data_IF_439484790346
#
_entry.id   IF_439484790346
#
_cell.length_a   1.000
_cell.length_b   1.000
_cell.length_c   1.000
_cell.angle_alpha   90.00
_cell.angle_beta   90.00
_cell.angle_gamma   90.00
#
_symmetry.space_group_name_H-M   'P 1'
#
loop_
_entity.id
_entity.type
_entity.pdbx_description
1 polymer ?
#
# COMPACT_ATOMS: atom_id res chain seq x y z
N UNK A 1 26.15 14.67 -11.15
CA UNK A 1 24.73 15.61 -11.35
C UNK A 1 23.47 15.18 -11.02
N UNK A 2 22.62 15.15 -9.96
CA UNK A 2 21.47 15.05 -10.02
C UNK A 2 20.60 15.87 -10.72
N UNK A 3 19.80 15.22 -11.84
CA UNK A 3 18.93 15.64 -12.80
C UNK A 3 17.62 16.40 -12.17
N UNK A 4 17.70 17.40 -11.78
CA UNK A 4 15.90 18.04 -11.26
C UNK A 4 14.91 17.85 -12.11
N UNK A 5 14.65 16.19 -12.33
CA UNK A 5 13.57 15.90 -13.15
C UNK A 5 11.80 16.66 -12.38
N UNK A 6 10.66 17.26 -13.28
CA UNK A 6 10.03 17.85 -12.43
C UNK A 6 9.14 16.73 -11.74
N UNK A 7 8.85 17.58 -10.60
CA UNK A 7 8.75 16.26 -9.23
C UNK A 7 6.88 14.95 -9.72
N UNK A 8 7.53 14.17 -10.49
CA UNK A 8 6.03 13.53 -10.46
C UNK A 8 5.19 13.23 -9.83
N UNK A 9 3.77 12.55 -9.65
CA UNK A 9 3.11 12.85 -8.30
C UNK A 9 2.66 10.85 -8.58
N UNK A 10 2.09 10.75 -7.19
CA UNK A 10 1.50 9.17 -7.15
C UNK A 10 0.19 9.21 -6.27
N UNK A 11 -0.09 8.24 -6.39
CA UNK A 11 -1.47 7.69 -5.36
C UNK A 11 -1.11 6.27 -4.84
N UNK A 12 -1.84 6.61 -3.53
CA UNK A 12 -1.72 5.00 -3.60
C UNK A 12 -2.81 4.26 -3.12
N UNK A 13 -3.57 2.76 -3.26
CA UNK A 13 -4.11 1.93 -2.88
C UNK A 13 -3.16 1.55 -1.48
N UNK A 14 -4.50 1.59 -0.35
CA UNK A 14 -4.50 1.41 1.02
C UNK A 14 -5.17 -0.03 1.34
N UNK A 15 -4.79 -0.90 1.33
CA UNK A 15 -5.43 -2.79 1.40
C UNK A 15 -5.35 -2.62 3.05
N UNK A 16 -6.44 -2.13 3.41
CA UNK A 16 -7.06 -2.54 5.04
C UNK A 16 -8.10 -3.58 4.88
N UNK A 17 -8.07 -4.09 4.04
CA UNK A 17 -9.06 -5.66 3.30
C UNK A 17 -8.91 -7.21 4.09
N UNK A 18 -7.47 -7.40 4.12
CA UNK A 18 -6.90 -8.24 4.38
C UNK A 18 -8.51 -9.00 5.53
N UNK A 19 -8.61 -10.54 4.87
CA UNK A 19 -9.65 -11.36 5.78
C UNK A 19 -8.26 -11.95 6.67
N UNK A 20 -8.53 -11.10 7.69
CA UNK A 20 -7.90 -11.53 9.34
C UNK A 20 -8.77 -12.27 9.71
N UNK A 21 -8.57 -13.77 9.26
CA UNK A 21 -9.66 -14.89 9.91
C UNK A 21 -8.21 -15.47 10.72
N UNK A 22 -7.28 -14.98 10.88
CA UNK A 22 -5.70 -15.30 12.07
C UNK A 22 -5.68 -13.94 12.83
N UNK A 23 -7.25 -13.63 13.51
CA UNK A 23 -6.98 -13.49 14.75
C UNK A 23 -8.33 -13.85 15.30
N UNK A 24 -8.70 -14.35 16.49
CA UNK A 24 -9.92 -14.60 16.74
C UNK A 24 -10.60 -13.45 17.78
N UNK A 25 -10.19 -12.38 16.82
CA UNK A 25 -11.08 -10.81 16.89
C UNK A 25 -12.06 -11.00 16.36
N UNK A 26 -13.11 -9.95 17.17
CA UNK A 26 -14.20 -9.61 15.93
C UNK A 26 -14.26 -8.31 15.37
N UNK A 27 -12.91 -7.82 15.21
CA UNK A 27 -12.43 -6.39 14.77
C UNK A 27 -11.16 -7.24 13.69
N UNK A 28 -11.28 -6.81 11.70
CA UNK A 28 -9.70 -6.77 12.33
C UNK A 28 -8.85 -6.48 12.70
N UNK A 29 -7.60 -6.93 12.67
CA UNK A 29 -6.22 -6.13 13.05
C UNK A 29 -5.94 -4.73 12.45
N UNK A 30 -6.20 -4.41 11.35
CA UNK A 30 -5.84 -3.23 10.77
C UNK A 30 -6.44 -2.14 11.29
N UNK A 31 -7.39 -2.61 12.13
CA UNK A 31 -8.53 -1.49 13.40
C UNK A 31 -7.76 -1.84 14.75
N UNK A 32 -7.11 -2.19 14.96
CA UNK A 32 -6.27 -2.42 16.48
C UNK A 32 -5.56 -0.82 16.66
N UNK A 33 -5.15 -0.77 17.96
CA UNK A 33 -4.93 0.22 18.02
C UNK A 33 -3.65 0.24 18.42
N UNK A 34 -2.42 0.85 17.24
CA UNK A 34 -0.97 1.30 18.34
C UNK A 34 -0.74 2.60 18.42
N UNK A 35 -0.89 3.01 20.26
CA UNK A 35 -0.48 3.82 21.13
C UNK A 35 -1.72 4.78 20.44
N UNK A 36 -2.61 4.49 20.41
CA UNK A 36 -4.52 4.51 20.25
C UNK A 36 -4.53 5.19 19.10
N UNK A 37 -3.61 4.83 18.35
CA UNK A 37 -4.45 5.35 16.69
C UNK A 37 -4.62 3.97 16.19
N UNK A 38 -5.54 3.69 14.82
CA UNK A 38 -5.46 2.56 14.17
C UNK A 38 -4.62 2.07 13.47
N UNK A 39 -4.19 0.70 13.04
CA UNK A 39 -2.83 0.35 12.14
C UNK A 39 -3.09 1.07 11.09
N UNK A 40 -4.06 1.19 10.19
CA UNK A 40 -4.65 1.44 8.99
C UNK A 40 -4.27 3.14 8.76
N UNK A 41 -4.78 4.03 10.01
CA UNK A 41 -4.07 5.23 10.08
C UNK A 41 -2.65 5.69 10.28
N UNK A 42 -2.21 5.17 11.26
CA UNK A 42 -0.45 4.97 10.91
C UNK A 42 -0.27 4.71 9.50
N UNK A 43 -0.51 3.45 8.62
CA UNK A 43 -0.18 3.08 7.11
C UNK A 43 -0.18 4.58 6.37
N UNK A 44 -1.58 4.95 6.44
CA UNK A 44 -1.97 6.18 5.73
C UNK A 44 -0.93 7.73 6.28
N UNK A 45 -0.88 7.73 7.26
CA UNK A 45 0.27 8.91 8.02
C UNK A 45 1.75 8.82 7.36
N UNK A 46 2.21 7.75 7.22
CA UNK A 46 3.12 7.42 7.10
C UNK A 46 3.35 7.28 5.11
N UNK A 47 2.58 7.43 4.26
CA UNK A 47 2.57 7.31 3.40
C UNK A 47 2.18 8.83 2.99
N UNK A 48 1.35 9.64 3.44
CA UNK A 48 0.74 10.96 3.45
C UNK A 48 2.36 11.72 3.89
N UNK A 49 3.53 11.70 4.60
CA UNK A 49 4.58 12.00 5.12
C UNK A 49 5.50 12.32 3.75
N UNK A 50 5.13 11.47 2.63
CA UNK A 50 6.24 11.63 1.70
C UNK A 50 5.60 12.84 0.64
N UNK A 51 4.82 13.14 0.73
CA UNK A 51 3.77 14.73 0.22
C UNK A 51 4.13 14.35 -1.35
N UNK A 52 4.41 13.48 -2.26
CA UNK A 52 4.28 12.61 -3.20
C UNK A 52 3.10 11.88 -3.77
N UNK A 53 2.73 11.62 -2.13
CA UNK A 53 1.20 11.04 -2.68
C UNK A 53 0.40 12.00 -2.27
N UNK A 54 -0.61 12.35 -3.40
CA UNK A 54 -1.42 13.28 -3.19
C UNK A 54 -3.12 12.51 -3.34
N UNK A 55 -3.33 11.49 -3.47
CA UNK A 55 -4.44 10.60 -3.02
C UNK A 55 -3.97 9.15 -2.26
N UNK A 56 -4.54 9.03 -1.69
CA UNK A 56 -5.08 7.77 -1.11
C UNK A 56 -6.68 7.28 -1.14
N UNK A 57 -6.56 5.59 -1.68
CA UNK A 57 -7.56 4.93 -1.79
C UNK A 57 -7.80 4.06 -0.99
N UNK A 58 -8.23 4.01 0.47
CA UNK A 58 -8.50 3.16 1.38
C UNK A 58 -9.81 1.99 1.15
N UNK A 59 -9.22 0.71 0.87
CA UNK A 59 -9.96 -0.40 0.59
C UNK A 59 -10.06 -1.41 1.89
N UNK A 60 -11.53 -1.55 2.29
CA UNK A 60 -12.00 -2.21 3.59
C UNK A 60 -12.58 -3.07 3.17
N UNK A 61 -12.76 -4.25 3.98
CA UNK A 61 -14.39 -5.06 3.99
C UNK A 61 -15.51 -4.65 4.53
N UNK A 62 -16.38 -4.83 3.23
CA UNK A 62 -17.38 -4.14 3.20
C UNK A 62 -18.26 -3.81 4.65
N UNK A 63 -18.33 -4.63 5.60
CA UNK A 63 -19.17 -4.35 6.80
C UNK A 63 -17.60 -3.32 7.33
N UNK A 64 -17.09 -2.88 7.33
CA UNK A 64 -16.19 -1.88 8.05
C UNK A 64 -16.15 -0.49 7.35
N UNK A 65 -16.27 -0.77 6.23
CA UNK A 65 -16.69 0.58 5.59
C UNK A 65 -17.12 1.32 6.39
N UNK A 66 -18.22 1.56 7.34
CA UNK A 66 -18.72 3.11 7.81
C UNK A 66 -17.76 3.17 8.64
N UNK A 67 -17.29 1.70 9.81
CA UNK A 67 -15.92 2.34 10.80
C UNK A 67 -15.25 2.86 10.10
N UNK A 68 -14.64 2.84 8.96
CA UNK A 68 -13.28 3.23 8.77
C UNK A 68 -13.13 4.49 7.80
N UNK A 69 -14.68 4.82 7.45
CA UNK A 69 -15.18 6.22 7.31
C UNK A 69 -15.17 7.11 8.73
N UNK A 70 -15.71 6.52 9.70
CA UNK A 70 -15.88 7.53 10.73
C UNK A 70 -14.24 7.84 11.12
N UNK A 71 -13.55 6.62 11.11
CA UNK A 71 -12.09 7.03 11.80
C UNK A 71 -10.88 7.81 10.80
N UNK A 72 -11.49 7.53 9.83
CA UNK A 72 -10.21 8.54 8.84
C UNK A 72 -10.77 10.36 8.67
N UNK A 73 -12.22 10.00 9.02
CA UNK A 73 -12.41 11.45 9.12
C UNK A 73 -11.96 12.19 10.61
N UNK A 74 -12.18 11.45 11.97
CA UNK A 74 -11.61 11.81 12.93
C UNK A 74 -10.08 11.97 13.49
N UNK A 75 -9.27 11.05 12.22
CA UNK A 75 -7.79 11.01 12.31
C UNK A 75 -7.90 11.82 11.06
N UNK A 76 -8.39 12.86 10.63
CA UNK A 76 -8.01 13.83 9.67
C UNK A 76 -7.29 13.46 8.67
N UNK A 77 -7.47 12.58 8.02
CA UNK A 77 -7.11 11.59 6.87
C UNK A 77 -7.05 12.20 5.36
N UNK A 78 -6.37 13.42 5.32
CA UNK A 78 -7.15 14.30 3.96
C UNK A 78 -7.03 13.77 2.99
N UNK A 79 -5.55 12.91 2.60
CA UNK A 79 -5.10 12.58 1.46
C UNK A 79 -6.22 11.62 1.21
N UNK A 80 -6.93 10.63 1.83
CA UNK A 80 -8.09 9.67 1.88
C UNK A 80 -9.29 10.14 1.19
N UNK A 81 -9.59 9.99 -0.12
CA UNK A 81 -10.50 10.49 -1.01
C UNK A 81 -11.77 9.40 -1.34
N UNK A 82 -10.99 8.24 -1.28
CA UNK A 82 -12.17 7.16 -1.52
C UNK A 82 -12.11 5.90 -0.28
N UNK A 83 -13.05 5.79 -0.08
CA UNK A 83 -13.15 4.37 1.12
C UNK A 83 -14.03 3.24 0.02
N UNK A 84 -13.70 2.45 -0.26
CA UNK A 84 -14.04 1.51 -0.82
C UNK A 84 -14.40 -0.01 -0.43
N UNK A 85 -15.25 -0.72 -0.51
CA UNK A 85 -15.69 -2.11 -0.03
C UNK A 85 -14.29 -2.71 -0.64
N UNK A 86 -13.47 -3.84 -0.04
CA UNK A 86 -12.95 -5.03 -1.19
C UNK A 86 -13.71 -5.48 -2.08
N UNK A 87 -12.71 -6.13 -3.06
CA UNK A 87 -13.75 -7.28 -4.00
C UNK A 87 -13.61 -8.64 -3.39
N UNK A 88 -13.92 -8.90 -4.23
CA UNK A 88 -13.53 -10.94 -4.52
C UNK A 88 -12.23 -11.32 -3.78
N UNK A 89 -11.46 -10.50 -4.37
CA UNK A 89 -10.18 -11.21 -4.02
C UNK A 89 -9.23 -9.82 -4.46
N UNK A 90 -7.94 -9.42 -3.99
CA UNK A 90 -7.02 -8.40 -3.61
C UNK A 90 -6.45 -7.81 -5.35
N UNK A 91 -6.63 -8.51 -6.06
CA UNK A 91 -6.32 -8.38 -7.11
C UNK A 91 -7.63 -7.34 -8.03
N UNK A 92 -8.86 -7.66 -8.11
CA UNK A 92 -10.26 -6.93 -8.22
C UNK A 92 -10.16 -5.78 -7.47
N UNK A 93 -9.70 -5.90 -6.23
CA UNK A 93 -9.72 -5.06 -4.96
C UNK A 93 -8.76 -3.84 -5.29
N UNK A 94 -7.57 -3.85 -6.20
CA UNK A 94 -6.80 -3.17 -6.55
C UNK A 94 -7.20 -2.47 -7.84
N UNK A 95 -8.26 -3.43 -8.87
CA UNK A 95 -8.60 -2.79 -9.92
C UNK A 95 -9.44 -1.85 -9.85
N UNK A 96 -10.36 -2.09 -9.00
CA UNK A 96 -11.78 -1.39 -8.33
C UNK A 96 -11.07 0.03 -7.96
N UNK A 97 -9.96 0.10 -7.08
CA UNK A 97 -9.18 1.28 -6.10
C UNK A 97 -8.73 2.03 -7.60
N UNK A 98 -7.87 1.36 -8.32
CA UNK A 98 -7.82 2.02 -9.88
C UNK A 98 -8.33 3.19 -10.47
N UNK A 99 -9.73 2.32 -10.01
CA UNK A 99 -10.78 3.17 -11.38
C UNK A 99 -11.29 4.23 -11.17
N UNK A 100 -10.84 4.42 -9.33
CA UNK A 100 -11.38 5.51 -8.73
C UNK A 100 -9.79 6.56 -8.49
N UNK A 101 -8.60 6.71 -8.87
CA UNK A 101 -7.92 7.05 -8.56
C UNK A 101 -7.89 8.02 -9.40
N UNK A 102 -7.24 9.40 -9.18
CA UNK A 102 -7.29 10.26 -10.58
C UNK A 102 -6.44 10.03 -11.61
N UNK A 103 -6.27 10.16 -12.94
CA UNK A 103 -5.68 9.86 -14.16
C UNK A 103 -4.75 10.70 -13.90
N UNK A 104 -4.29 11.59 -13.18
CA UNK A 104 -3.01 12.47 -13.62
C UNK A 104 -1.74 12.27 -12.59
N UNK A 105 -2.44 11.08 -11.92
CA UNK A 105 -0.49 10.53 -11.25
C UNK A 105 -0.33 9.69 -11.80
N UNK A 106 0.86 9.97 -12.17
CA UNK A 106 2.29 8.89 -12.95
C UNK A 106 2.54 7.91 -12.23
N UNK A 107 2.28 7.58 -11.12
CA UNK A 107 2.72 5.93 -10.17
C UNK A 107 1.68 5.97 -9.71
N UNK A 108 1.28 4.65 -8.88
CA UNK A 108 0.62 3.92 -8.17
C UNK A 108 0.87 3.19 -7.36
N UNK A 109 1.05 3.17 -6.23
CA UNK A 109 1.45 2.27 -4.96
C UNK A 109 0.39 1.77 -4.38
N UNK A 110 0.61 0.32 -4.04
CA UNK A 110 -0.48 -0.49 -3.42
C UNK A 110 0.32 -0.83 -2.13
N UNK A 111 -0.42 -0.91 -1.03
CA UNK A 111 0.18 -0.85 0.12
C UNK A 111 -0.71 -1.75 1.11
N UNK A 112 -0.28 -2.46 2.18
CA UNK A 112 -0.56 -3.45 2.72
C UNK A 112 -0.91 -2.63 4.45
N UNK A 113 -2.34 -2.09 4.68
CA UNK A 113 -2.19 -1.48 6.44
C UNK A 113 -2.17 -2.00 7.19
N UNK A 114 -1.75 -3.54 7.09
CA UNK A 114 -1.10 -4.48 8.06
C UNK A 114 0.41 -3.76 8.72
N UNK A 115 1.02 -3.29 7.37
CA UNK A 115 2.28 -2.77 7.85
C UNK A 115 2.70 -1.30 8.24
N UNK A 116 2.01 -1.08 9.47
CA UNK A 116 1.60 0.33 10.15
C UNK A 116 2.58 1.41 9.79
N UNK A 117 4.21 1.17 9.59
CA UNK A 117 5.10 2.16 9.84
C UNK A 117 5.82 1.81 8.59
N UNK A 118 5.64 2.00 7.38
CA UNK A 118 6.16 2.23 6.39
C UNK A 118 7.72 3.05 6.56
N UNK A 119 9.20 2.52 6.40
CA UNK A 119 9.86 3.65 6.31
C UNK A 119 10.03 4.84 5.34
N UNK A 120 10.04 6.24 5.14
CA UNK A 120 9.42 7.65 4.43
C UNK A 120 11.07 6.97 3.67
N UNK A 121 12.11 6.55 3.79
CA UNK A 121 13.12 6.52 2.83
C UNK A 121 12.78 5.53 1.59
N UNK A 122 12.43 4.28 2.50
CA UNK A 122 12.37 3.21 1.59
C UNK A 122 11.42 3.39 0.32
N UNK A 123 10.40 4.20 0.92
CA UNK A 123 8.95 4.79 -0.46
C UNK A 123 9.61 5.56 -1.31
N UNK A 124 10.38 6.94 -0.54
CA UNK A 124 11.16 6.98 -1.64
C UNK A 124 11.60 6.49 -2.77
N UNK A 125 12.48 5.85 -2.20
CA UNK A 125 12.92 4.72 -3.31
C UNK A 125 12.53 4.34 -4.21
N UNK A 126 11.57 3.66 -3.88
CA UNK A 126 10.64 2.45 -4.24
C UNK A 126 9.70 3.15 -5.12
N UNK A 127 8.97 4.33 -5.21
CA UNK A 127 8.65 5.57 -5.88
C UNK A 127 9.29 6.15 -7.61
N UNK A 128 10.59 6.04 -6.61
CA UNK A 128 11.49 6.78 -7.94
C UNK A 128 12.26 5.51 -8.90
N UNK A 129 12.35 4.22 -8.14
CA UNK A 129 12.69 3.03 -8.73
C UNK A 129 11.16 2.99 -9.82
N UNK A 130 9.58 3.02 -9.11
CA UNK A 130 8.65 2.52 -9.98
C UNK A 130 8.53 3.39 -11.41
N UNK A 131 8.81 5.11 -11.08
CA UNK A 131 9.00 6.14 -12.01
C UNK A 131 10.01 5.48 -13.15
N UNK A 132 11.05 5.13 -12.87
CA UNK A 132 12.21 5.35 -14.07
C UNK A 132 11.99 4.04 -14.55
N UNK A 133 12.11 3.00 -13.71
CA UNK A 133 11.98 1.67 -14.53
C UNK A 133 10.51 0.54 -14.35
N UNK A 134 9.47 1.24 -14.33
CA UNK A 134 7.96 1.23 -14.28
C UNK A 134 7.68 0.16 -13.63
N UNK A 135 8.02 -0.13 -12.65
CA UNK A 135 8.05 -1.27 -11.44
C UNK A 135 8.75 -1.19 -10.47
N UNK A 136 8.22 -1.36 -9.24
CA UNK A 136 9.55 -1.46 -7.83
C UNK A 136 8.74 -2.06 -6.65
N UNK A 137 9.40 -2.77 -5.67
CA UNK A 137 8.79 -2.89 -4.80
C UNK A 137 9.99 -3.18 -3.51
N UNK A 138 9.63 -2.54 -2.57
CA UNK A 138 10.53 -3.36 -1.31
C UNK A 138 10.61 -4.66 -1.18
N UNK A 139 11.72 -5.58 -0.45
CA UNK A 139 12.25 -6.34 0.28
C UNK A 139 13.03 -6.42 0.64
N UNK A 140 13.40 -7.77 1.86
CA UNK A 140 14.09 -8.08 2.58
C UNK A 140 14.81 -9.28 2.70
N UNK A 141 15.85 -9.15 3.15
CA UNK A 141 16.47 -10.40 2.91
C UNK A 141 16.04 -11.74 3.30
N UNK A 142 15.37 -13.16 2.75
CA UNK A 142 15.38 -14.30 3.27
C UNK A 142 16.93 -14.99 3.25
N UNK A 143 17.10 -15.53 4.98
CA UNK A 143 18.15 -16.34 4.64
C UNK A 143 18.09 -17.38 4.45
N UNK A 144 19.79 -18.22 3.79
CA UNK A 144 19.22 -19.40 3.39
C UNK A 144 19.43 -20.27 4.28
N UNK A 145 18.51 -21.44 4.19
CA UNK A 145 17.85 -22.49 4.95
C UNK A 145 16.17 -22.09 5.70
N UNK A 146 16.01 -20.59 5.27
CA UNK A 146 14.54 -20.43 5.73
C UNK A 146 13.65 -20.69 4.91
N UNK A 147 12.42 -20.92 5.08
CA UNK A 147 11.02 -20.84 4.01
C UNK A 147 10.18 -19.68 4.34
N UNK A 148 10.05 -19.15 3.13
CA UNK A 148 9.21 -18.19 3.20
C UNK A 148 7.61 -18.42 4.41
N UNK A 149 7.38 -17.85 4.59
CA UNK A 149 6.00 -18.04 5.62
C UNK A 149 4.24 -18.23 4.30
N UNK A 150 3.60 -18.72 4.82
CA UNK A 150 2.47 -19.30 4.10
C UNK A 150 1.85 -17.76 3.59
N UNK A 151 1.59 -17.18 1.86
CA UNK A 151 1.23 -15.73 1.80
C UNK A 151 2.51 -15.04 1.49
N UNK A 152 3.37 -15.17 2.04
CA UNK A 152 4.93 -14.41 1.62
C UNK A 152 5.28 -14.83 0.10
N UNK A 153 6.06 -13.61 -1.06
CA UNK A 153 6.14 -13.63 -1.96
C UNK A 153 7.71 -13.85 -2.39
N UNK A 154 8.43 -14.99 -1.79
CA UNK A 154 9.81 -15.23 -2.21
C UNK A 154 10.63 -15.11 -3.54
N UNK A 155 11.22 -13.95 -4.01
CA UNK A 155 12.20 -13.89 -4.73
C UNK A 155 13.26 -14.56 -4.81
N UNK A 156 14.15 -14.83 -5.91
CA UNK A 156 15.73 -15.08 -6.41
C UNK A 156 16.31 -13.86 -7.24
N UNK A 157 17.49 -12.88 -6.41
CA UNK A 157 17.75 -12.22 -7.56
C UNK A 157 19.70 -11.93 -7.35
N UNK A 158 20.28 -12.40 -8.17
CA UNK A 158 22.01 -12.55 -8.18
C UNK A 158 22.19 -13.22 -7.11
N UNK A 159 21.64 -14.76 -7.02
CA UNK A 159 21.47 -15.78 -6.35
C UNK A 159 20.84 -15.87 -4.84
N UNK A 160 20.72 -14.74 -4.43
CA UNK A 160 20.15 -14.45 -3.43
C UNK A 160 18.77 -14.56 -3.16
N UNK A 161 17.69 -14.66 -2.23
CA UNK A 161 16.39 -14.99 -1.69
C UNK A 161 16.40 -13.44 -0.91
N UNK A 162 15.03 -12.99 -1.56
CA UNK A 162 14.02 -12.01 -0.63
C UNK A 162 12.74 -12.23 -0.72
N UNK A 163 11.93 -11.68 0.45
CA UNK A 163 10.39 -11.55 0.77
C UNK A 163 10.65 -10.09 0.08
N UNK A 164 9.32 -10.35 -1.34
CA UNK A 164 8.80 -8.82 -1.34
C UNK A 164 7.62 -8.37 -0.30
N UNK A 165 7.86 -7.10 -0.17
CA UNK A 165 6.87 -6.31 0.68
C UNK A 165 6.57 -5.25 -0.14
N UNK A 166 4.97 -4.70 0.15
CA UNK A 166 4.56 -3.51 -0.22
C UNK A 166 5.43 -2.20 0.79
N UNK A 167 5.39 -1.24 -0.43
CA UNK A 167 4.52 -0.75 -0.71
C UNK A 167 5.41 -1.85 -2.46
N UNK A 168 4.28 -1.64 -2.94
CA UNK A 168 4.48 -2.32 -4.76
C UNK A 168 4.10 -0.70 -5.55
N UNK A 169 5.02 -0.52 -6.61
CA UNK A 169 4.67 0.45 -6.67
C UNK A 169 4.66 0.79 -8.32
N UNK A 170 3.78 1.12 -9.32
CA UNK A 170 3.92 1.22 -10.48
C UNK A 170 3.84 2.29 -11.09
N UNK A 171 4.36 2.62 -12.47
CA UNK A 171 4.25 3.67 -12.98
C UNK A 171 2.72 2.89 -13.47
N UNK A 172 1.60 4.07 -14.06
CA UNK A 172 0.58 4.25 -14.14
C UNK A 172 -0.29 3.20 -15.17
N UNK A 173 0.35 3.42 -16.29
CA UNK A 173 0.14 2.85 -17.70
C UNK A 173 0.64 1.42 -17.61
N UNK A 174 2.03 0.60 -16.72
CA UNK A 174 2.41 -0.50 -16.46
C UNK A 174 0.97 -0.66 -15.27
N UNK A 175 0.93 -0.64 -14.59
CA UNK A 175 -0.43 -1.32 -13.53
C UNK A 175 -1.49 -1.25 -14.44
N UNK A 176 -2.00 -0.31 -15.02
CA UNK A 176 -3.05 -0.77 -16.12
C UNK A 176 -3.26 -1.71 -17.17
N UNK A 177 -1.44 -1.71 -17.68
CA UNK A 177 -1.62 -3.23 -18.53
C UNK A 177 -1.53 -4.19 -17.83
N UNK A 178 -1.74 -4.49 -16.80
CA UNK A 178 -1.31 -6.11 -15.88
C UNK A 178 -2.55 -6.55 -15.15
N UNK A 179 -3.48 -5.35 -15.09
CA UNK A 179 -4.74 -5.52 -14.92
C UNK A 179 -6.12 -5.41 -15.81
#
# INVERSE_FOLDING_TARGET
MARETEPFTAAAILLAGGLGRRYGEIRPKVFAELDHKPLFVHAADHLAASKRFRELVLVVHSSWVPLAYDLAQWWHLEIARHILPAAEDPVASVEQALKEVHRAYDVVAVHEAAFPLPDPAMIAEVLDAAYEEGTAASAVPLPEGEAAERGEVAVRLAGKRYIVHSPLAFRRDRLTALL
#
